data_IF_952297355332
#
_entry.id   IF_952297355332
#
_cell.length_a   1.000
_cell.length_b   1.000
_cell.length_c   1.000
_cell.angle_alpha   90.00
_cell.angle_beta   90.00
_cell.angle_gamma   90.00
#
_symmetry.space_group_name_H-M   'P 1'
#
loop_
_entity.id
_entity.type
_entity.pdbx_description
1 polymer ?
#
# COMPACT_ATOMS: atom_id res chain seq x y z
N UNK A 1 -51.45 -32.14 -51.92
CA UNK A 1 -50.22 -31.56 -52.48
C UNK A 1 -49.55 -30.51 -51.09
N UNK A 2 -49.08 -30.81 -49.93
CA UNK A 2 -47.69 -30.04 -50.35
C UNK A 2 -47.58 -28.99 -49.93
N UNK A 3 -47.43 -28.04 -49.17
CA UNK A 3 -46.05 -27.99 -48.29
C UNK A 3 -45.36 -26.10 -48.98
N UNK A 4 -45.33 -25.23 -47.91
CA UNK A 4 -43.90 -24.58 -47.70
C UNK A 4 -43.91 -23.03 -47.15
N UNK A 5 -44.15 -23.08 -45.64
CA UNK A 5 -43.23 -22.08 -45.32
C UNK A 5 -41.94 -22.28 -45.68
N UNK A 6 -41.42 -20.56 -45.74
CA UNK A 6 -40.64 -20.06 -44.54
C UNK A 6 -40.56 -18.90 -44.47
N UNK A 7 -40.24 -18.32 -43.18
CA UNK A 7 -38.89 -18.71 -41.92
C UNK A 7 -38.31 -17.67 -41.49
N UNK A 8 -38.93 -17.34 -40.12
CA UNK A 8 -38.70 -16.79 -38.99
C UNK A 8 -37.01 -16.35 -38.98
N UNK A 9 -36.52 -15.48 -38.53
CA UNK A 9 -35.60 -15.03 -38.54
C UNK A 9 -35.35 -14.36 -37.24
N UNK A 10 -34.34 -15.14 -36.15
CA UNK A 10 -34.50 -15.21 -35.04
C UNK A 10 -34.38 -14.01 -33.75
N UNK A 11 -35.41 -13.99 -32.91
CA UNK A 11 -35.00 -13.02 -32.16
C UNK A 11 -33.50 -12.81 -31.58
N UNK A 12 -32.98 -12.42 -31.12
CA UNK A 12 -31.89 -11.50 -30.56
C UNK A 12 -32.48 -11.77 -28.81
N UNK A 13 -32.52 -13.01 -28.28
CA UNK A 13 -32.73 -12.62 -26.94
C UNK A 13 -32.04 -11.52 -25.96
N UNK A 14 -32.64 -10.65 -25.50
CA UNK A 14 -31.95 -9.76 -24.87
C UNK A 14 -31.62 -10.72 -23.32
N UNK A 15 -30.18 -10.90 -23.77
CA UNK A 15 -28.92 -11.19 -21.97
C UNK A 15 -30.18 -11.14 -20.89
N UNK A 16 -30.49 -11.61 -20.24
CA UNK A 16 -31.38 -10.78 -18.56
C UNK A 16 -29.91 -10.52 -17.90
N UNK A 17 -30.01 -9.20 -18.28
CA UNK A 17 -29.03 -7.98 -17.21
C UNK A 17 -28.69 -8.43 -16.08
N UNK A 18 -28.00 -9.18 -15.70
CA UNK A 18 -27.89 -9.23 -14.35
C UNK A 18 -27.62 -8.82 -13.66
N UNK A 19 -29.08 -8.87 -12.72
CA UNK A 19 -29.56 -8.39 -11.39
C UNK A 19 -29.39 -8.05 -10.57
N UNK A 20 -28.43 -7.25 -10.25
CA UNK A 20 -27.28 -6.56 -9.37
C UNK A 20 -28.47 -5.80 -8.10
N UNK A 21 -28.46 -6.44 -6.88
CA UNK A 21 -29.01 -5.59 -5.72
C UNK A 21 -29.06 -4.68 -5.77
N UNK A 22 -29.73 -3.54 -5.59
CA UNK A 22 -30.20 -2.30 -4.91
C UNK A 22 -28.91 -2.04 -3.99
N UNK A 23 -27.90 -1.33 -4.12
CA UNK A 23 -26.69 -0.73 -3.04
C UNK A 23 -25.93 -1.80 -3.26
N UNK A 24 -25.16 -2.38 -4.20
CA UNK A 24 -24.52 -3.36 -4.28
C UNK A 24 -22.63 -2.72 -4.56
N UNK A 25 -23.39 -1.75 -4.69
CA UNK A 25 -21.76 -0.59 -4.41
C UNK A 25 -22.05 0.39 -3.43
N UNK A 26 -21.44 0.17 -2.09
CA UNK A 26 -21.80 1.19 -1.25
C UNK A 26 -20.65 2.35 -1.42
N UNK A 27 -19.84 2.46 -2.46
CA UNK A 27 -18.65 3.51 -2.34
C UNK A 27 -18.05 3.44 -3.85
N UNK A 28 -17.49 4.60 -4.32
CA UNK A 28 -16.37 4.59 -5.43
C UNK A 28 -15.57 3.66 -5.67
N UNK A 29 -15.12 3.01 -4.70
CA UNK A 29 -13.92 1.90 -4.22
C UNK A 29 -15.07 0.66 -5.16
N UNK A 30 -15.98 0.38 -4.48
CA UNK A 30 -16.49 -0.96 -4.76
C UNK A 30 -17.12 -1.80 -5.62
N UNK A 31 -16.85 -0.87 -7.16
CA UNK A 31 -17.14 -1.18 -8.29
C UNK A 31 -17.16 -2.73 -8.80
N UNK A 32 -18.60 -3.28 -9.05
CA UNK A 32 -18.89 -4.70 -9.83
C UNK A 32 -19.03 -4.75 -11.01
N UNK A 33 -18.26 -5.42 -11.60
CA UNK A 33 -18.87 -6.09 -12.93
C UNK A 33 -19.95 -6.87 -13.02
N UNK A 34 -20.81 -6.92 -13.59
CA UNK A 34 -22.62 -6.75 -13.83
C UNK A 34 -22.21 -8.25 -14.12
N UNK A 35 -21.42 -8.79 -15.15
CA UNK A 35 -21.49 -10.21 -15.47
C UNK A 35 -20.34 -11.57 -14.62
N UNK A 36 -19.75 -10.40 -13.24
CA UNK A 36 -19.41 -11.17 -12.24
C UNK A 36 -20.29 -11.47 -10.80
N UNK A 37 -21.15 -10.49 -11.09
CA UNK A 37 -22.45 -11.04 -9.75
C UNK A 37 -22.88 -12.10 -9.79
N UNK A 38 -22.52 -12.99 -8.59
CA UNK A 38 -23.21 -14.07 -8.00
C UNK A 38 -23.30 -13.98 -6.89
N UNK A 39 -24.95 -14.55 -6.20
CA UNK A 39 -25.11 -14.00 -4.99
C UNK A 39 -23.53 -14.74 -4.11
N UNK A 40 -23.15 -14.33 -2.95
CA UNK A 40 -22.92 -15.16 -1.74
C UNK A 40 -23.28 -16.92 -1.71
N UNK A 41 -21.90 -17.64 -1.32
CA UNK A 41 -22.58 -18.91 -0.93
C UNK A 41 -23.36 -19.47 -0.06
N UNK A 42 -24.50 -20.06 0.43
CA UNK A 42 -25.00 -20.34 1.53
C UNK A 42 -24.54 -21.25 2.32
N UNK A 43 -24.62 -20.77 3.33
CA UNK A 43 -24.28 -21.81 4.43
C UNK A 43 -25.40 -22.59 4.98
N UNK A 44 -24.52 -24.10 4.73
CA UNK A 44 -25.02 -25.67 4.43
C UNK A 44 -25.48 -25.85 5.94
N UNK A 45 -24.97 -25.32 7.09
CA UNK A 45 -25.61 -25.87 8.30
C UNK A 45 -25.72 -24.22 9.59
N UNK A 46 -26.80 -24.08 9.25
CA UNK A 46 -27.35 -22.68 9.43
C UNK A 46 -27.29 -22.58 11.19
N UNK A 47 -26.84 -21.21 11.77
CA UNK A 47 -26.13 -20.92 13.13
C UNK A 47 -26.72 -21.75 14.22
N UNK A 48 -28.08 -21.78 13.82
CA UNK A 48 -28.63 -22.99 15.26
C UNK A 48 -28.15 -24.00 15.33
N UNK A 49 -27.46 -24.74 14.48
CA UNK A 49 -26.90 -26.31 14.06
C UNK A 49 -25.23 -26.39 14.28
N UNK A 50 -24.43 -25.62 14.71
CA UNK A 50 -22.85 -25.50 14.04
C UNK A 50 -22.96 -26.70 15.45
N UNK A 51 -22.32 -27.71 15.17
CA UNK A 51 -21.63 -28.80 16.00
C UNK A 51 -19.60 -28.11 16.28
N UNK A 52 -18.79 -27.97 17.06
CA UNK A 52 -17.86 -28.07 17.40
C UNK A 52 -17.06 -28.61 16.46
N UNK A 53 -16.76 -28.22 15.24
CA UNK A 53 -15.66 -28.05 14.62
C UNK A 53 -14.32 -27.94 14.97
N UNK A 54 -13.54 -28.83 15.37
CA UNK A 54 -11.88 -28.18 15.75
C UNK A 54 -11.35 -27.74 14.48
N UNK A 55 -10.97 -26.41 14.54
CA UNK A 55 -10.28 -25.94 13.24
C UNK A 55 -9.18 -26.61 13.24
N UNK A 56 -9.47 -27.62 11.56
CA UNK A 56 -7.82 -27.55 10.97
C UNK A 56 -7.14 -27.03 10.86
N UNK A 57 -5.82 -27.31 11.13
CA UNK A 57 -4.34 -26.54 11.57
C UNK A 57 -4.05 -26.02 10.07
N UNK A 58 -4.44 -25.04 9.35
CA UNK A 58 -3.87 -24.47 8.42
C UNK A 58 -2.89 -24.84 8.22
N UNK A 59 -1.63 -26.11 7.23
CA UNK A 59 -1.30 -25.87 7.27
C UNK A 59 -0.55 -24.45 6.37
N UNK A 60 0.89 -24.08 6.99
CA UNK A 60 1.36 -23.04 5.99
C UNK A 60 1.55 -23.16 5.04
N UNK A 61 0.83 -22.99 3.77
CA UNK A 61 0.69 -22.74 2.75
C UNK A 61 2.07 -21.77 1.59
N UNK A 62 2.97 -22.87 1.68
CA UNK A 62 4.04 -22.52 0.83
C UNK A 62 4.41 -20.97 0.05
N UNK A 63 4.07 -19.67 0.34
CA UNK A 63 3.91 -18.67 -0.75
C UNK A 63 4.44 -19.13 -2.34
N UNK A 64 4.26 -19.91 -3.14
CA UNK A 64 5.53 -20.42 -3.90
C UNK A 64 5.44 -19.56 -5.33
N UNK A 65 4.89 -18.54 -5.28
CA UNK A 65 4.78 -16.92 -6.12
C UNK A 65 5.70 -15.89 -5.78
N UNK A 66 5.86 -15.75 -4.60
CA UNK A 66 6.88 -14.74 -3.99
C UNK A 66 8.24 -14.51 -3.97
N UNK A 67 8.67 -16.29 -4.12
CA UNK A 67 9.95 -16.54 -3.27
C UNK A 67 11.25 -15.80 -4.82
N UNK A 68 10.86 -15.61 -6.11
CA UNK A 68 12.07 -15.38 -6.82
C UNK A 68 12.02 -13.80 -6.54
N UNK A 69 10.99 -13.35 -6.21
CA UNK A 69 10.95 -11.92 -6.16
C UNK A 69 12.03 -11.59 -5.00
N UNK A 70 11.84 -11.97 -3.67
CA UNK A 70 12.25 -11.78 -2.62
C UNK A 70 13.42 -12.13 -2.79
N UNK A 71 14.24 -12.90 -3.57
CA UNK A 71 15.49 -13.27 -4.16
C UNK A 71 16.23 -12.48 -5.03
N UNK A 72 15.68 -12.03 -5.98
CA UNK A 72 15.88 -11.06 -6.48
C UNK A 72 16.14 -9.53 -6.05
N UNK A 73 15.42 -9.55 -5.51
CA UNK A 73 15.24 -7.89 -4.34
C UNK A 73 16.22 -7.77 -3.19
N UNK A 74 16.51 -9.56 -2.83
CA UNK A 74 17.41 -9.25 -1.65
C UNK A 74 18.71 -9.40 -2.23
N UNK A 75 19.13 -10.12 -4.07
CA UNK A 75 20.65 -9.60 -4.26
C UNK A 75 20.72 -8.65 -4.38
N UNK A 76 19.39 -7.95 -5.40
CA UNK A 76 19.84 -6.02 -5.49
C UNK A 76 20.23 -5.30 -4.86
N UNK A 77 19.37 -5.76 -3.44
CA UNK A 77 19.22 -4.60 -1.89
C UNK A 77 20.66 -5.25 -1.26
N UNK A 78 21.25 -6.28 -1.43
CA UNK A 78 22.72 -6.57 -1.12
C UNK A 78 23.45 -5.82 -1.92
N UNK A 79 23.20 -5.92 -3.34
CA UNK A 79 24.65 -5.22 -4.13
C UNK A 79 24.75 -3.93 -4.02
N UNK A 80 23.22 -2.95 -3.92
CA UNK A 80 23.22 -1.79 -3.39
C UNK A 80 23.78 -1.54 -2.64
N UNK A 81 23.63 -1.91 -1.46
CA UNK A 81 24.42 -1.76 0.03
C UNK A 81 26.17 -1.73 -0.19
N UNK A 82 27.04 -2.21 -0.82
CA UNK A 82 28.17 -2.58 -1.55
C UNK A 82 28.19 -1.26 -1.64
N UNK A 83 27.28 -0.20 -2.35
CA UNK A 83 27.49 1.24 -3.14
C UNK A 83 27.48 2.09 -2.18
N UNK A 84 25.77 1.86 -1.33
CA UNK A 84 25.53 2.94 -0.39
C UNK A 84 26.18 3.21 0.74
N UNK A 85 26.37 2.14 1.33
CA UNK A 85 27.26 2.15 2.75
C UNK A 85 28.60 2.76 2.61
N UNK A 86 29.64 2.84 1.48
CA UNK A 86 30.70 3.36 1.28
C UNK A 86 30.37 4.48 1.26
N UNK A 87 29.40 4.95 0.62
CA UNK A 87 29.15 6.24 -0.05
C UNK A 87 28.89 6.90 1.30
N UNK A 88 28.16 6.49 2.15
CA UNK A 88 27.65 7.37 3.38
C UNK A 88 28.49 7.18 4.44
N UNK A 89 29.49 6.25 4.11
CA UNK A 89 30.76 6.55 5.56
C UNK A 89 31.78 7.73 5.32
N UNK A 90 31.90 7.59 3.00
CA UNK A 90 33.42 8.58 2.74
C UNK A 90 31.96 9.94 3.17
N UNK A 91 31.08 10.46 3.40
CA UNK A 91 30.39 11.54 3.43
C UNK A 91 30.10 12.35 4.48
N UNK A 92 30.12 11.40 5.71
CA UNK A 92 29.66 11.69 6.98
C UNK A 92 30.70 11.04 7.82
N UNK A 93 31.78 10.28 7.41
CA UNK A 93 32.37 9.60 8.59
C UNK A 93 32.08 8.69 9.31
N UNK A 94 32.65 8.00 10.55
CA UNK A 94 31.88 6.79 10.80
C UNK A 94 31.06 7.14 12.60
N UNK A 95 31.67 8.39 13.10
CA UNK A 95 30.37 9.48 13.90
C UNK A 95 29.60 9.99 13.37
N UNK A 96 29.70 10.36 12.05
CA UNK A 96 28.23 10.90 11.31
C UNK A 96 26.70 10.31 10.89
N UNK A 97 28.09 8.75 10.48
CA UNK A 97 27.08 7.82 10.01
C UNK A 97 26.07 7.50 11.33
N UNK A 98 26.66 6.97 12.00
CA UNK A 98 25.86 6.64 13.39
C UNK A 98 25.01 7.53 14.09
N UNK A 99 25.47 9.10 14.33
CA UNK A 99 24.42 9.38 15.00
C UNK A 99 23.38 9.44 13.99
N UNK A 100 23.95 10.24 12.47
CA UNK A 100 23.04 10.27 11.26
C UNK A 100 21.70 9.01 11.55
N UNK A 101 22.72 7.60 11.34
CA UNK A 101 21.47 6.65 11.78
C UNK A 101 20.34 7.05 13.01
N UNK A 102 21.36 6.77 14.11
CA UNK A 102 19.68 6.84 15.23
C UNK A 102 18.80 8.24 15.17
N UNK A 103 19.69 9.25 14.61
CA UNK A 103 18.44 10.40 14.51
C UNK A 103 17.64 9.81 13.40
N UNK A 104 17.85 8.87 12.48
CA UNK A 104 16.84 8.91 11.07
C UNK A 104 15.69 8.19 11.67
N UNK A 105 16.17 6.90 12.59
CA UNK A 105 15.09 6.29 13.46
C UNK A 105 13.41 6.87 13.65
N UNK A 106 13.75 8.15 14.05
CA UNK A 106 12.85 8.73 14.76
C UNK A 106 11.51 9.12 13.68
N UNK A 107 12.24 10.15 12.54
CA UNK A 107 11.13 10.01 11.21
C UNK A 107 10.89 9.01 10.71
N UNK A 108 11.55 8.04 10.36
CA UNK A 108 11.15 6.28 10.27
C UNK A 108 10.28 5.64 10.90
N UNK A 109 10.34 5.83 12.38
CA UNK A 109 9.23 5.20 12.91
C UNK A 109 7.72 5.71 13.19
N UNK A 110 7.92 7.14 13.39
CA UNK A 110 6.76 8.10 12.29
C UNK A 110 5.62 7.97 11.53
N UNK A 111 6.47 7.33 10.09
CA UNK A 111 6.22 7.28 8.80
C UNK A 111 5.76 5.93 9.23
N UNK A 112 6.10 4.60 9.48
CA UNK A 112 6.39 3.45 9.68
C UNK A 112 4.82 2.95 10.36
N UNK A 113 4.85 3.83 11.78
CA UNK A 113 3.56 3.72 12.46
C UNK A 113 2.06 4.11 11.51
N UNK A 114 2.83 5.50 10.92
CA UNK A 114 1.35 5.98 9.68
C UNK A 114 1.27 5.02 8.98
N UNK A 115 2.33 4.12 8.04
CA UNK A 115 1.83 3.05 7.38
C UNK A 115 1.10 1.84 8.26
N UNK A 116 1.52 1.57 8.96
CA UNK A 116 0.62 0.75 10.15
C UNK A 116 -0.93 0.65 10.72
N UNK A 117 -1.09 2.58 10.52
CA UNK A 117 -2.15 3.17 11.27
C UNK A 117 -2.90 2.49 9.56
N UNK A 118 -2.78 3.03 8.31
CA UNK A 118 -3.29 3.07 7.66
C UNK A 118 -3.65 1.21 6.92
N UNK A 119 -2.60 0.78 7.05
CA UNK A 119 -2.57 -1.03 6.70
C UNK A 119 -3.54 -1.41 7.89
N UNK A 120 -4.39 -0.91 8.54
CA UNK A 120 -5.47 -1.58 9.95
C UNK A 120 -6.44 -2.73 9.33
N UNK A 121 -6.54 -1.93 8.21
CA UNK A 121 -7.56 -3.65 7.86
C UNK A 121 -7.51 -4.67 7.13
N UNK A 122 -7.16 -4.75 5.97
CA UNK A 122 -6.21 -6.09 5.19
C UNK A 122 -4.86 -5.51 5.48
N UNK A 123 -4.17 -5.84 6.68
CA UNK A 123 -2.32 -6.19 6.72
C UNK A 123 -1.78 -6.54 5.64
N UNK A 124 -1.31 -5.88 5.15
CA UNK A 124 -0.32 -6.46 3.79
C UNK A 124 0.96 -7.85 4.58
N UNK A 125 1.28 -7.89 3.53
CA UNK A 125 2.58 -9.22 3.82
C UNK A 125 3.62 -9.16 4.87
N UNK A 126 4.44 -9.18 5.81
CA UNK A 126 5.34 -8.04 6.37
C UNK A 126 6.58 -8.47 5.27
N UNK A 127 6.83 -9.68 4.64
CA UNK A 127 7.39 -9.72 3.47
C UNK A 127 8.08 -9.27 2.38
N UNK A 128 6.41 -8.63 1.88
CA UNK A 128 6.21 -7.79 1.18
C UNK A 128 6.61 -6.26 1.38
N UNK A 129 5.95 -5.93 2.75
CA UNK A 129 6.57 -4.52 3.32
C UNK A 129 8.19 -4.42 3.62
N UNK A 130 9.17 -5.76 4.11
CA UNK A 130 10.31 -5.54 3.75
C UNK A 130 11.09 -5.28 2.54
N UNK A 131 10.73 -6.10 1.60
CA UNK A 131 11.10 -5.81 0.12
C UNK A 131 10.71 -4.21 -0.06
N UNK A 132 9.50 -3.84 0.09
CA UNK A 132 9.51 -2.52 -0.38
C UNK A 132 10.29 -1.34 0.96
N UNK A 133 10.33 -1.66 1.75
CA UNK A 133 11.52 -1.33 2.51
C UNK A 133 12.96 -0.98 2.13
N UNK A 134 13.61 -2.19 1.88
CA UNK A 134 14.32 -2.30 1.83
C UNK A 134 15.47 -1.77 -0.10
N UNK A 135 14.47 -1.91 -0.86
CA UNK A 135 14.03 -1.26 -2.36
C UNK A 135 14.03 -0.10 -2.39
N UNK A 136 13.39 0.71 -1.18
CA UNK A 136 13.20 2.29 -0.79
C UNK A 136 15.16 2.83 -0.09
N UNK A 137 15.47 1.75 0.65
CA UNK A 137 16.64 2.19 1.67
C UNK A 137 17.92 1.54 1.25
N UNK A 138 17.59 1.51 -0.06
CA UNK A 138 19.24 0.90 -0.94
C UNK A 138 19.43 0.75 -2.61
N UNK A 139 17.97 -0.05 -2.87
CA UNK A 139 18.44 -0.21 -4.34
C UNK A 139 17.61 1.34 -5.40
N UNK A 140 16.59 1.83 -4.15
CA UNK A 140 16.80 3.53 -4.86
C UNK A 140 17.87 4.17 -4.79
N UNK A 141 18.44 3.96 -3.92
CA UNK A 141 19.63 5.00 -3.46
C UNK A 141 20.61 4.62 -4.31
N UNK A 142 20.68 3.66 -4.50
CA UNK A 142 21.87 3.22 -5.29
C UNK A 142 22.06 3.10 -6.73
N UNK A 143 20.66 3.06 -7.44
CA UNK A 143 19.80 3.63 -8.72
C UNK A 143 20.03 5.37 -8.97
N UNK A 144 19.72 5.98 -7.73
CA UNK A 144 20.54 7.44 -7.58
C UNK A 144 21.39 7.90 -8.18
N UNK A 145 22.27 7.27 -7.38
CA UNK A 145 23.77 7.51 -7.04
C UNK A 145 24.52 6.99 -8.84
N UNK A 146 24.07 6.12 -9.65
CA UNK A 146 24.46 5.52 -10.68
C UNK A 146 23.83 6.47 -11.63
N UNK A 147 22.67 6.98 -11.71
CA UNK A 147 22.06 7.80 -12.85
C UNK A 147 22.12 9.25 -13.16
N UNK A 148 22.68 9.56 -11.45
CA UNK A 148 23.06 11.15 -11.17
C UNK A 148 24.09 11.45 -12.09
N UNK A 149 25.07 10.83 -12.43
CA UNK A 149 26.53 11.29 -13.37
C UNK A 149 25.76 11.81 -14.93
N UNK A 150 24.86 10.75 -15.30
CA UNK A 150 23.99 10.68 -16.69
C UNK A 150 23.41 12.56 -16.74
N UNK A 151 22.41 13.06 -15.82
CA UNK A 151 22.01 14.04 -15.45
C UNK A 151 22.97 15.88 -15.30
N UNK A 152 24.40 15.12 -14.83
CA UNK A 152 25.12 16.11 -14.66
C UNK A 152 25.96 16.41 -16.25
N UNK A 153 25.60 15.74 -16.97
CA UNK A 153 26.36 16.17 -18.10
C UNK A 153 25.49 17.03 -18.92
N UNK A 154 23.96 16.89 -18.83
CA UNK A 154 22.92 17.83 -19.19
C UNK A 154 22.61 19.07 -18.32
N UNK A 155 23.28 19.51 -17.29
CA UNK A 155 23.11 20.52 -15.67
C UNK A 155 23.56 21.31 -16.55
N UNK A 156 23.23 23.01 -16.20
CA UNK A 156 23.41 23.88 -16.43
C UNK A 156 24.95 24.69 -15.88
N UNK A 157 26.10 24.62 -16.92
CA UNK A 157 27.65 25.28 -16.29
C UNK A 157 27.66 26.62 -16.35
N UNK A 158 26.55 27.49 -16.17
CA UNK A 158 26.91 28.96 -16.09
C UNK A 158 27.38 29.46 -14.85
N UNK A 159 26.71 28.61 -13.21
CA UNK A 159 27.33 28.89 -12.38
C UNK A 159 26.97 27.24 -11.32
N UNK A 160 27.67 27.60 -10.52
CA UNK A 160 27.68 26.42 -9.34
C UNK A 160 26.39 26.46 -8.50
N UNK A 161 25.78 27.58 -8.57
CA UNK A 161 24.79 27.87 -7.78
C UNK A 161 23.40 27.52 -9.42
N UNK A 162 23.34 27.49 -10.30
CA UNK A 162 22.37 27.15 -11.11
C UNK A 162 23.35 25.58 -11.35
N UNK A 163 23.80 25.26 -11.02
CA UNK A 163 24.17 23.70 -11.31
C UNK A 163 23.56 23.10 -10.06
N UNK A 164 23.91 23.29 -9.11
CA UNK A 164 23.19 22.83 -7.86
C UNK A 164 21.39 23.24 -7.63
N UNK A 165 21.11 23.86 -7.97
CA UNK A 165 19.85 24.29 -8.00
C UNK A 165 19.20 23.59 -9.28
N UNK A 166 19.73 22.78 -10.41
CA UNK A 166 19.18 21.93 -11.47
C UNK A 166 19.18 20.57 -10.86
N UNK A 167 20.12 20.28 -9.84
CA UNK A 167 20.33 18.63 -9.87
C UNK A 167 19.79 18.35 -8.49
N UNK A 168 19.38 19.82 -7.05
CA UNK A 168 18.59 19.53 -6.78
C UNK A 168 16.95 19.67 -6.57
N UNK A 169 16.37 20.30 -8.07
CA UNK A 169 14.64 20.96 -7.96
C UNK A 169 14.85 20.23 -9.62
N UNK A 170 15.61 19.75 -10.11
CA UNK A 170 15.07 18.84 -11.90
C UNK A 170 15.83 17.22 -11.86
N UNK A 171 16.76 17.09 -11.22
CA UNK A 171 17.54 15.46 -11.33
C UNK A 171 17.14 15.01 -10.48
N UNK A 172 17.05 15.19 -9.08
CA UNK A 172 16.66 14.55 -7.74
C UNK A 172 15.21 14.36 -7.70
N UNK A 173 13.95 15.23 -8.28
CA UNK A 173 12.79 14.82 -8.59
C UNK A 173 12.50 13.57 -9.26
N UNK A 174 13.43 13.72 -10.54
CA UNK A 174 13.46 12.84 -11.81
C UNK A 174 13.45 11.68 -11.43
N UNK A 175 15.15 11.31 -11.05
CA UNK A 175 15.85 10.37 -10.99
C UNK A 175 15.38 9.44 -9.88
N UNK A 176 14.61 10.72 -8.69
CA UNK A 176 14.60 9.43 -7.10
C UNK A 176 12.71 9.18 -7.01
N UNK A 177 11.95 10.17 -7.96
CA UNK A 177 10.52 9.44 -7.87
C UNK A 177 10.64 8.18 -8.27
N UNK A 178 11.53 8.08 -9.95
CA UNK A 178 11.49 6.72 -10.85
C UNK A 178 12.03 6.10 -9.93
N UNK A 179 13.14 5.72 -9.18
CA UNK A 179 13.62 4.86 -8.98
C UNK A 179 13.02 4.33 -7.55
N UNK A 180 12.63 4.62 -6.98
CA UNK A 180 11.42 4.51 -5.67
C UNK A 180 10.16 3.75 -6.72
N UNK A 181 9.46 4.38 -7.46
CA UNK A 181 8.74 3.85 -7.98
C UNK A 181 8.95 2.51 -8.83
N UNK A 182 9.78 2.58 -9.45
CA UNK A 182 9.85 0.96 -10.12
C UNK A 182 10.08 0.18 -8.93
N UNK A 183 10.02 0.30 -7.56
CA UNK A 183 9.96 -0.83 -6.45
C UNK A 183 8.30 -1.16 -6.85
N UNK A 184 7.17 -0.13 -6.93
CA UNK A 184 6.02 -0.38 -6.97
C UNK A 184 5.57 -0.65 -8.26
N UNK A 185 6.58 -0.71 -9.28
CA UNK A 185 6.45 -1.36 -10.81
C UNK A 185 6.49 -2.86 -10.59
N UNK A 186 7.76 -3.02 -9.87
CA UNK A 186 7.67 -4.32 -9.32
C UNK A 186 6.92 -4.94 -8.41
N UNK A 187 6.38 -5.04 -7.85
CA UNK A 187 5.28 -5.28 -7.01
C UNK A 187 3.77 -5.32 -7.45
N UNK A 188 3.76 -4.61 -8.79
CA UNK A 188 2.60 -4.36 -9.35
C UNK A 188 2.53 -6.26 -10.30
N UNK A 189 3.29 -5.95 -10.81
CA UNK A 189 3.45 -7.36 -11.46
C UNK A 189 3.93 -8.47 -10.90
N UNK A 190 4.70 -8.67 -9.84
CA UNK A 190 5.36 -9.95 -9.21
C UNK A 190 4.32 -10.18 -7.92
N UNK A 191 3.90 -8.88 -7.29
CA UNK A 191 2.63 -9.52 -5.67
C UNK A 191 1.46 -9.06 -6.15
N UNK A 192 0.86 -9.05 -7.75
CA UNK A 192 -0.17 -8.41 -8.33
C UNK A 192 -1.66 -8.84 -6.85
N UNK A 193 -1.58 -9.97 -6.32
CA UNK A 193 -2.32 -10.38 -5.40
C UNK A 193 -2.53 -9.55 -4.13
N UNK A 194 -1.53 -8.91 -3.77
CA UNK A 194 -1.59 -8.14 -2.52
C UNK A 194 -1.39 -6.44 -3.28
N UNK A 195 -1.48 -6.44 -4.19
CA UNK A 195 -1.74 -5.11 -5.38
C UNK A 195 -2.64 -4.68 -5.95
N UNK A 196 -3.94 -4.63 -5.27
CA UNK A 196 -5.21 -4.88 -5.17
C UNK A 196 -6.12 -3.46 -5.17
N UNK A 197 -5.74 -2.18 -4.64
CA UNK A 197 -6.17 -0.94 -4.31
C UNK A 197 -5.43 0.16 -4.10
N UNK A 198 -6.45 1.29 -3.60
CA UNK A 198 -5.52 2.41 -3.82
C UNK A 198 -4.78 2.39 -2.25
N UNK A 199 -5.45 1.91 -1.33
CA UNK A 199 -4.89 1.63 0.07
C UNK A 199 -4.05 1.32 -0.33
N UNK A 200 -3.72 -0.30 -0.58
CA UNK A 200 -2.53 -0.98 -0.70
C UNK A 200 -1.40 -0.66 -1.64
N UNK A 201 -1.59 0.12 -2.45
CA UNK A 201 -0.44 1.12 -2.99
C UNK A 201 -0.22 2.16 -2.37
N UNK A 202 -0.82 3.12 -2.17
CA UNK A 202 -0.10 4.06 -0.56
C UNK A 202 0.52 3.57 0.39
N UNK A 203 0.51 2.44 0.95
CA UNK A 203 0.97 1.34 2.00
C UNK A 203 2.21 0.91 1.19
N UNK A 204 2.74 0.28 0.30
CA UNK A 204 3.78 0.39 -0.77
C UNK A 204 4.81 1.45 -1.09
N UNK A 205 3.73 2.08 -1.39
CA UNK A 205 4.71 3.71 -1.67
C UNK A 205 5.25 4.57 -0.44
N UNK A 206 4.46 4.12 0.63
CA UNK A 206 4.86 4.79 1.93
C UNK A 206 5.91 4.09 1.82
N UNK A 207 6.25 3.03 1.93
CA UNK A 207 7.02 2.13 2.59
C UNK A 207 8.30 2.48 1.99
N UNK A 208 8.27 2.40 0.87
CA UNK A 208 9.49 2.30 0.00
C UNK A 208 9.91 4.17 0.12
N UNK A 209 9.13 5.12 0.36
CA UNK A 209 9.72 6.59 0.69
C UNK A 209 9.98 6.47 1.85
N UNK A 210 9.46 5.25 2.66
CA UNK A 210 9.99 5.70 4.45
C UNK A 210 11.67 5.16 4.28
N UNK A 211 11.91 4.34 3.24
CA UNK A 211 12.95 3.33 3.18
C UNK A 211 14.39 4.27 2.76
N UNK A 212 13.44 5.42 1.91
CA UNK A 212 14.24 6.15 0.88
C UNK A 212 14.82 7.24 1.37
N UNK A 213 13.89 7.83 2.57
CA UNK A 213 14.32 9.04 3.43
C UNK A 213 15.09 8.41 4.79
N UNK A 214 14.72 7.40 5.20
CA UNK A 214 15.70 6.86 6.12
C UNK A 214 16.98 6.79 5.78
N UNK A 215 17.46 6.67 4.75
CA UNK A 215 18.95 6.31 4.02
C UNK A 215 19.49 7.95 3.85
N UNK A 216 18.40 8.75 3.12
CA UNK A 216 18.51 10.41 3.00
C UNK A 216 19.23 11.09 4.02
N UNK A 217 18.04 10.48 5.25
CA UNK A 217 17.96 11.29 6.30
C UNK A 217 19.59 10.75 7.01
N UNK A 218 20.40 9.79 7.00
CA UNK A 218 21.46 9.78 7.66
C UNK A 218 22.86 10.86 6.87
N UNK A 219 22.27 10.41 5.57
CA UNK A 219 23.19 11.59 4.87
C UNK A 219 23.40 12.67 5.47
N UNK A 220 21.76 13.12 5.27
CA UNK A 220 22.01 15.11 5.75
C UNK A 220 22.18 15.08 7.40
N UNK A 221 22.09 14.31 8.32
CA UNK A 221 22.27 14.64 9.41
C UNK A 221 24.13 14.28 9.93
N UNK A 222 24.28 12.84 9.18
CA UNK A 222 26.33 12.37 9.01
C UNK A 222 26.77 13.77 9.22
N UNK A 223 26.18 14.38 7.44
CA UNK A 223 26.97 15.46 7.12
C UNK A 223 27.29 16.60 8.11
N UNK A 224 26.30 17.36 9.12
CA UNK A 224 26.20 18.07 9.70
C UNK A 224 27.18 17.78 10.86
N UNK A 225 27.22 16.67 11.18
CA UNK A 225 28.24 16.16 12.22
C UNK A 225 29.60 15.79 11.49
N UNK A 226 29.73 15.70 10.29
CA UNK A 226 31.09 15.41 9.95
C UNK A 226 31.95 16.66 9.61
N UNK A 227 31.40 17.73 9.19
CA UNK A 227 31.78 19.27 8.58
C UNK A 227 30.93 20.82 8.41
N UNK A 228 29.78 20.40 10.01
CA UNK A 228 29.87 21.73 10.42
C UNK A 228 31.09 21.99 11.21
N UNK A 229 31.04 23.92 11.65
CA UNK A 229 31.65 24.13 12.80
C UNK A 229 30.81 24.21 13.98
N UNK A 230 29.49 24.21 13.92
CA UNK A 230 27.94 24.01 15.03
C UNK A 230 27.83 22.73 14.60
N UNK A 231 28.49 21.43 14.77
CA UNK A 231 27.61 19.68 14.69
C UNK A 231 26.18 20.08 15.31
N UNK A 232 26.17 20.70 16.72
CA UNK A 232 24.92 20.56 17.84
C UNK A 232 23.93 21.42 17.24
N UNK A 233 24.06 22.44 16.97
CA UNK A 233 23.28 23.22 16.76
C UNK A 233 22.29 22.92 15.03
N UNK A 234 23.66 22.66 14.03
CA UNK A 234 22.90 22.54 12.58
C UNK A 234 22.10 21.22 12.54
N UNK A 235 22.79 19.94 13.74
CA UNK A 235 21.87 18.20 13.08
C UNK A 235 20.56 19.04 14.05
N UNK A 236 20.54 19.94 14.95
CA UNK A 236 19.13 20.49 15.69
C UNK A 236 18.57 21.02 14.65
N UNK A 237 19.01 22.12 13.80
CA UNK A 237 17.90 22.72 12.91
C UNK A 237 17.60 21.80 11.52
N UNK A 238 18.25 21.00 11.14
CA UNK A 238 17.94 20.07 9.71
C UNK A 238 17.42 18.91 10.07
N UNK A 239 17.28 18.41 11.84
CA UNK A 239 16.45 17.16 11.72
C UNK A 239 15.13 17.79 12.19
N UNK A 240 15.12 19.20 12.59
CA UNK A 240 13.93 19.82 12.72
C UNK A 240 12.73 20.11 11.52
N UNK A 241 13.99 20.56 10.11
CA UNK A 241 13.16 20.48 8.77
C UNK A 241 12.68 18.99 8.16
N UNK A 242 13.86 17.86 8.40
CA UNK A 242 13.37 16.71 8.08
C UNK A 242 12.90 15.59 8.53
N UNK A 243 13.30 16.16 9.96
CA UNK A 243 12.56 14.98 10.89
C UNK A 243 10.97 15.85 11.55
N UNK A 244 10.41 16.71 11.56
CA UNK A 244 9.44 17.49 12.32
C UNK A 244 8.67 18.07 10.45
N UNK A 245 9.25 18.88 10.11
CA UNK A 245 8.28 19.61 9.29
C UNK A 245 8.13 18.90 7.87
N UNK A 246 9.44 17.79 7.62
CA UNK A 246 9.02 16.60 6.64
C UNK A 246 8.95 15.47 6.64
N UNK A 247 8.08 15.17 7.78
CA UNK A 247 8.78 13.65 7.96
C UNK A 247 7.75 12.68 6.67
N UNK A 248 6.22 13.49 6.07
CA UNK A 248 5.87 12.90 5.22
C UNK A 248 6.33 13.21 3.82
N UNK A 249 6.49 14.21 2.98
CA UNK A 249 7.31 14.34 2.06
C UNK A 249 7.82 13.80 1.02
N UNK A 250 8.46 12.91 1.25
CA UNK A 250 8.90 11.88 0.75
C UNK A 250 7.26 10.42 0.21
N UNK A 251 6.94 10.35 1.14
CA UNK A 251 5.61 9.58 1.72
C UNK A 251 4.71 9.54 0.28
N UNK A 252 4.39 11.43 0.47
CA UNK A 252 3.07 12.00 -0.47
C UNK A 252 3.73 11.80 -1.90
N UNK A 253 4.99 12.37 -1.84
CA UNK A 253 5.53 12.38 -3.20
C UNK A 253 5.29 10.78 -4.32
N UNK A 254 6.01 10.01 -3.83
CA UNK A 254 6.03 8.77 -4.18
C UNK A 254 4.63 7.75 -4.01
N UNK A 255 4.14 8.80 -2.75
CA UNK A 255 2.48 8.00 -2.58
C UNK A 255 1.24 8.75 -3.35
N UNK A 256 1.72 9.71 -4.22
CA UNK A 256 0.78 10.09 -5.50
C UNK A 256 1.10 8.71 -6.92
N UNK A 257 2.14 7.98 -7.18
CA UNK A 257 2.08 7.19 -7.51
C UNK A 257 1.74 6.23 -7.54
N UNK A 258 1.74 5.54 -6.18
CA UNK A 258 1.19 4.17 -5.76
C UNK A 258 -0.32 4.26 -5.35
N UNK A 259 -1.16 5.66 -5.12
CA UNK A 259 -2.24 5.70 -5.55
C UNK A 259 -3.06 5.65 -6.74
N UNK A 260 -2.34 6.07 -7.36
CA UNK A 260 -2.78 5.88 -9.19
C UNK A 260 -2.41 4.72 -9.67
N UNK A 261 -1.46 3.99 -9.58
CA UNK A 261 -1.54 2.50 -9.82
C UNK A 261 -2.09 1.41 -8.89
N UNK A 262 -2.63 1.90 -7.81
CA UNK A 262 -3.68 1.12 -7.32
C UNK A 262 -5.14 1.86 -7.35
N UNK A 263 -5.59 2.35 -8.02
CA UNK A 263 -6.44 2.59 -9.06
C UNK A 263 -6.31 2.02 -10.25
N UNK A 264 -5.61 1.70 -11.26
CA UNK A 264 -5.23 1.09 -12.07
C UNK A 264 -5.08 -0.55 -11.99
N UNK A 265 -4.63 -1.15 -10.55
CA UNK A 265 -4.94 -2.52 -10.18
C UNK A 265 -6.27 -3.22 -10.49
N UNK A 266 -7.31 -2.11 -10.19
CA UNK A 266 -8.64 -2.49 -10.26
C UNK A 266 -8.94 -2.94 -11.67
N UNK A 267 -8.27 -2.58 -12.57
CA UNK A 267 -8.54 -2.66 -13.96
C UNK A 267 -7.66 -3.39 -14.57
N UNK A 268 -7.22 -4.71 -13.93
CA UNK A 268 -5.51 -4.66 -14.28
C UNK A 268 -5.73 -5.22 -16.00
N UNK A 269 -4.52 -4.81 -16.31
CA UNK A 269 -3.83 -4.91 -17.79
C UNK A 269 -2.13 -4.69 -17.48
N UNK A 270 -1.50 -4.95 -18.25
CA UNK A 270 -0.46 -5.26 -17.81
C UNK A 270 0.19 -3.65 -19.01
N UNK A 271 -0.23 -2.95 -20.04
CA UNK A 271 -0.22 -1.96 -20.06
C UNK A 271 -0.58 -0.98 -19.62
N UNK A 272 -1.88 -1.24 -19.15
CA UNK A 272 -2.51 -0.06 -18.33
C UNK A 272 -1.39 -0.06 -16.65
N UNK A 273 -1.26 -0.75 -15.91
CA UNK A 273 0.02 -0.18 -14.84
C UNK A 273 1.13 0.68 -15.39
N UNK A 274 1.65 0.05 -16.87
CA UNK A 274 2.56 1.18 -17.17
C UNK A 274 2.48 2.49 -17.28
N UNK A 275 1.56 2.21 -17.93
CA UNK A 275 0.93 3.61 -18.17
C UNK A 275 0.41 4.02 -16.60
N UNK A 276 -0.29 3.82 -16.05
CA UNK A 276 -0.66 4.18 -14.34
C UNK A 276 0.87 4.86 -13.55
N UNK A 277 2.03 3.52 -13.94
CA UNK A 277 3.20 4.57 -13.34
C UNK A 277 3.89 5.66 -13.99
N UNK A 278 3.61 5.69 -15.18
CA UNK A 278 4.24 7.15 -15.74
C UNK A 278 3.32 8.29 -15.25
N UNK A 279 1.69 8.25 -15.31
CA UNK A 279 1.32 9.52 -15.22
C UNK A 279 1.20 9.41 -13.46
N UNK A 280 1.22 8.46 -12.52
CA UNK A 280 1.82 8.64 -11.27
C UNK A 280 3.04 9.33 -10.70
N UNK A 281 4.02 9.30 -12.06
CA UNK A 281 5.36 10.36 -11.69
C UNK A 281 5.63 11.59 -11.81
N UNK A 282 4.12 11.80 -13.21
CA UNK A 282 4.63 13.56 -13.06
C UNK A 282 3.74 14.03 -11.47
N UNK A 283 2.72 13.78 -11.06
CA UNK A 283 2.27 14.34 -9.74
C UNK A 283 3.70 14.15 -8.74
N UNK A 284 4.16 13.03 -8.28
CA UNK A 284 4.89 12.78 -7.67
C UNK A 284 6.32 13.70 -8.15
N UNK A 285 7.23 13.78 -9.04
CA UNK A 285 8.05 14.37 -9.31
C UNK A 285 7.86 15.84 -9.60
N UNK A 286 6.68 16.56 -9.62
CA UNK A 286 6.01 17.77 -9.26
C UNK A 286 5.94 18.20 -7.90
N UNK A 287 5.10 17.74 -6.78
CA UNK A 287 5.21 17.76 -5.72
C UNK A 287 6.80 17.74 -4.68
N UNK A 288 8.02 17.05 -5.77
CA UNK A 288 9.15 16.82 -4.74
C UNK A 288 10.11 18.33 -5.66
N UNK A 289 9.92 18.59 -6.91
CA UNK A 289 10.27 19.59 -7.53
C UNK A 289 10.02 21.05 -6.44
N UNK A 290 8.46 20.68 -6.32
CA UNK A 290 8.04 22.05 -5.01
C UNK A 290 8.47 22.07 -3.87
N UNK A 291 8.63 21.17 -3.41
CA UNK A 291 9.08 21.07 -2.22
C UNK A 291 11.30 21.52 -1.93
N UNK A 292 11.45 20.98 -3.36
CA UNK A 292 12.82 21.44 -3.20
C UNK A 292 13.35 22.81 -3.61
N UNK A 293 12.40 23.65 -4.48
CA UNK A 293 12.24 24.72 -5.04
C UNK A 293 11.55 25.72 -4.07
N UNK A 294 11.85 25.55 -2.69
CA UNK A 294 11.00 26.11 -1.49
C UNK A 294 12.69 26.81 -1.08
N UNK A 295 13.00 27.78 -1.53
CA UNK A 295 14.18 28.81 -1.68
C UNK A 295 14.00 29.43 -0.35
N UNK A 296 14.89 31.17 -0.07
CA UNK A 296 14.21 31.72 1.18
C UNK A 296 13.13 32.22 1.23
N UNK A 297 11.78 31.50 0.87
CA UNK A 297 10.48 32.21 1.44
C UNK A 297 10.13 30.57 2.06
N UNK A 298 11.17 29.81 2.31
CA UNK A 298 10.56 28.37 2.84
C UNK A 298 9.52 28.42 4.19
N UNK A 299 9.23 29.08 4.79
CA UNK A 299 8.24 29.29 6.06
C UNK A 299 7.03 29.39 5.91
N UNK A 300 7.31 30.67 4.84
CA UNK A 300 5.80 31.38 4.17
C UNK A 300 5.33 30.12 3.17
N UNK A 301 6.14 29.56 1.84
CA UNK A 301 5.58 28.55 1.53
C UNK A 301 5.28 27.35 2.18
N UNK A 302 5.97 26.91 2.72
CA UNK A 302 5.55 25.63 4.22
C UNK A 302 4.32 26.14 4.43
N UNK A 303 3.74 26.90 4.96
CA UNK A 303 2.20 27.43 5.43
C UNK A 303 1.18 26.95 4.59
N UNK A 304 1.73 28.13 4.10
CA UNK A 304 0.94 28.13 2.43
C UNK A 304 0.54 27.33 1.39
N UNK A 305 1.66 26.23 0.96
CA UNK A 305 1.99 25.09 0.19
C UNK A 305 1.73 23.96 0.56
N UNK A 306 2.65 23.78 1.66
CA UNK A 306 2.88 22.32 2.08
C UNK A 306 1.80 21.59 2.81
N UNK A 307 1.68 22.88 4.00
CA UNK A 307 0.72 22.10 5.27
C UNK A 307 -0.56 22.15 4.29
N UNK A 308 -1.19 22.77 3.52
CA UNK A 308 -2.57 22.21 2.46
C UNK A 308 -2.24 20.84 1.64
N UNK A 309 -0.99 20.66 1.01
CA UNK A 309 -0.80 19.32 0.66
C UNK A 309 -1.12 18.23 1.43
N UNK A 310 -0.62 18.44 2.69
CA UNK A 310 -0.22 17.42 3.48
C UNK A 310 -1.88 17.03 3.88
N UNK A 311 -2.81 18.54 4.53
CA UNK A 311 -4.06 17.96 4.65
C UNK A 311 -4.74 17.36 3.50
N UNK A 312 -4.71 17.72 2.31
CA UNK A 312 -5.32 17.17 1.51
C UNK A 312 -4.62 15.01 1.37
N UNK A 313 -3.67 15.09 1.64
CA UNK A 313 -3.26 13.82 1.55
C UNK A 313 -3.51 13.30 2.62
N UNK A 314 -3.77 13.95 3.89
CA UNK A 314 -4.18 12.89 4.99
C UNK A 314 -6.19 12.71 5.13
N UNK A 315 -6.29 13.84 4.32
CA UNK A 315 -8.37 13.65 4.06
C UNK A 315 -8.34 12.18 3.01
N UNK A 316 -7.37 12.33 2.26
CA UNK A 316 -7.79 11.40 0.77
C UNK A 316 -7.58 10.24 1.81
N UNK A 317 -6.83 10.00 2.37
CA UNK A 317 -6.03 8.86 3.19
C UNK A 317 -7.18 8.41 4.04
N UNK A 318 -7.51 9.03 4.69
CA UNK A 318 -9.40 8.73 5.86
C UNK A 318 -10.02 8.40 4.99
N UNK A 319 -10.68 9.21 3.71
CA UNK A 319 -11.63 9.11 2.74
C UNK A 319 -11.59 7.41 2.21
N UNK A 320 -10.36 7.15 1.91
CA UNK A 320 -9.58 6.22 1.59
C UNK A 320 -10.09 4.75 2.71
N UNK A 321 -10.22 5.32 3.60
CA UNK A 321 -9.60 4.29 4.68
C UNK A 321 -11.40 3.92 5.14
N UNK A 322 -12.72 5.37 5.50
CA UNK A 322 -13.56 4.79 5.48
C UNK A 322 -14.34 4.33 4.27
N UNK A 323 -13.93 4.72 3.18
CA UNK A 323 -14.90 3.82 1.86
C UNK A 323 -14.27 1.94 2.18
N UNK A 324 -12.93 2.19 2.25
CA UNK A 324 -12.66 0.07 2.39
C UNK A 324 -13.59 -0.07 3.37
N UNK A 325 -13.64 0.45 5.14
CA UNK A 325 -14.70 0.05 6.03
C UNK A 325 -15.92 0.04 5.63
N UNK A 326 -16.16 0.75 4.56
CA UNK A 326 -17.60 0.95 4.40
C UNK A 326 -17.96 -0.55 3.05
N UNK A 327 -17.02 -0.61 2.39
CA UNK A 327 -16.85 -1.76 1.50
C UNK A 327 -17.01 -3.42 1.76
N UNK A 328 -15.98 -3.52 3.31
CA UNK A 328 -15.68 -4.07 4.15
C UNK A 328 -16.85 -5.15 4.87
N UNK A 329 -17.94 -3.44 5.55
CA UNK A 329 -19.57 -4.25 6.13
C UNK A 329 -20.04 -4.83 5.01
N UNK A 330 -20.27 -4.31 4.08
CA UNK A 330 -21.44 -4.43 3.33
C UNK A 330 -21.16 -5.57 2.34
N UNK A 331 -19.83 -6.51 2.39
CA UNK A 331 -19.28 -7.88 1.55
C UNK A 331 -19.65 -8.87 2.76
N UNK A 332 -19.40 -8.09 4.17
CA UNK A 332 -19.72 -9.34 5.11
C UNK A 332 -21.62 -9.29 5.38
N UNK A 333 -22.53 -8.37 5.29
CA UNK A 333 -23.90 -8.57 5.11
C UNK A 333 -24.26 -9.39 4.35
N UNK A 334 -23.23 -9.65 2.81
CA UNK A 334 -24.00 -10.64 2.06
C UNK A 334 -23.80 -11.65 2.56
N UNK A 335 -23.20 -12.37 3.06
CA UNK A 335 -22.52 -13.38 4.38
C UNK A 335 -23.67 -13.60 5.00
N UNK A 336 -24.07 -12.88 5.60
CA UNK A 336 -25.09 -12.48 6.78
C UNK A 336 -25.92 -12.95 6.58
N UNK A 337 -26.63 -12.48 5.39
CA UNK A 337 -27.89 -13.05 4.57
C UNK A 337 -27.81 -14.49 4.03
N UNK A 338 -26.51 -14.93 3.96
CA UNK A 338 -25.95 -16.30 3.14
C UNK A 338 -26.31 -17.42 4.25
N UNK A 339 -25.82 -16.66 5.42
CA UNK A 339 -26.44 -17.93 6.93
C UNK A 339 -24.74 -17.56 7.65
N UNK A 340 -23.83 -16.91 7.31
CA UNK A 340 -22.43 -17.46 7.70
C UNK A 340 -22.22 -16.42 9.06
N UNK A 341 -23.00 -14.74 8.92
CA UNK A 341 -22.62 -14.15 10.17
C UNK A 341 -24.02 -13.41 10.54
N UNK A 342 -23.87 -13.12 11.64
CA UNK A 342 -24.83 -12.42 12.53
C UNK A 342 -24.88 -10.96 11.91
N UNK A 343 -25.90 -9.78 11.97
CA UNK A 343 -25.54 -8.36 11.69
C UNK A 343 -24.92 -7.52 13.04
N UNK A 344 -24.97 -8.79 13.81
CA UNK A 344 -24.10 -7.91 15.52
C UNK A 344 -22.76 -8.39 14.89
N UNK A 345 -22.35 -9.68 14.63
CA UNK A 345 -20.95 -9.91 14.37
C UNK A 345 -20.60 -9.35 12.90
N UNK A 346 -21.15 -9.03 12.19
CA UNK A 346 -20.41 -7.92 11.43
C UNK A 346 -20.36 -6.47 11.48
N UNK A 347 -21.15 -5.73 12.28
CA UNK A 347 -20.99 -4.60 12.80
C UNK A 347 -19.41 -4.50 14.16
N UNK A 348 -19.63 -6.19 14.38
CA UNK A 348 -17.86 -6.09 15.39
C UNK A 348 -16.82 -6.12 14.33
N UNK A 349 -16.92 -6.75 13.75
CA UNK A 349 -15.98 -6.97 12.53
C UNK A 349 -15.93 -6.27 11.65
N UNK A 350 -17.08 -5.16 11.30
CA UNK A 350 -16.50 -4.23 10.14
C UNK A 350 -16.67 -2.60 10.67
N UNK A 351 -16.32 -2.24 11.83
CA UNK A 351 -16.43 -1.56 12.59
C UNK A 351 -14.71 -1.55 13.50
N UNK A 352 -14.22 -0.22 13.56
CA UNK A 352 -13.42 0.12 14.22
C UNK A 352 -13.41 -0.05 15.75
N UNK A 353 -14.90 0.21 16.96
CA UNK A 353 -15.36 0.35 17.45
C UNK A 353 -15.96 -0.92 18.26
N UNK A 354 -16.06 -1.80 17.30
CA UNK A 354 -16.43 -3.28 17.06
C UNK A 354 -15.32 -4.33 17.47
N UNK A 355 -14.65 -3.93 16.82
CA UNK A 355 -12.37 -4.38 17.00
C UNK A 355 -12.19 -4.31 18.33
N UNK A 356 -12.19 -3.58 18.93
CA UNK A 356 -11.77 -2.59 20.10
C UNK A 356 -12.12 -3.34 21.46
N UNK A 357 -13.90 -3.13 20.83
CA UNK A 357 -14.19 -3.79 21.74
C UNK A 357 -14.10 -5.60 22.20
N UNK A 358 -14.48 -6.04 21.13
CA UNK A 358 -13.95 -7.72 20.85
C UNK A 358 -12.84 -7.87 20.94
N UNK A 359 -11.57 -7.38 20.45
CA UNK A 359 -10.04 -7.22 21.18
C UNK A 359 -9.87 -7.42 23.10
N UNK A 360 -11.03 -6.76 23.21
CA UNK A 360 -10.41 -6.25 24.66
C UNK A 360 -11.38 -7.36 25.26
N UNK A 361 -12.48 -8.14 25.14
CA UNK A 361 -13.44 -9.13 25.51
C UNK A 361 -12.32 -10.53 25.67
N UNK A 362 -12.08 -10.66 24.38
CA UNK A 362 -10.81 -11.82 24.08
C UNK A 362 -9.77 -11.82 25.06
N UNK A 363 -9.72 -10.51 24.75
CA UNK A 363 -7.97 -10.44 25.56
C UNK A 363 -8.71 -10.27 26.88
N UNK A 364 -9.06 -10.22 28.16
CA UNK A 364 -10.07 -10.65 29.06
C UNK A 364 -10.03 -12.26 29.08
N UNK A 365 -9.84 -12.82 28.41
CA UNK A 365 -10.27 -14.24 28.02
C UNK A 365 -9.29 -15.07 27.69
N UNK A 366 -8.08 -13.84 27.03
CA UNK A 366 -6.74 -14.71 26.80
C UNK A 366 -6.86 -15.14 25.35
N UNK A 367 -7.96 -14.90 24.98
CA UNK A 367 -8.02 -15.35 23.41
C UNK A 367 -8.09 -14.39 22.34
N UNK A 368 -7.33 -13.38 22.88
CA UNK A 368 -6.56 -12.37 21.75
C UNK A 368 -6.62 -12.38 20.30
N UNK A 369 -5.73 -13.59 20.62
CA UNK A 369 -4.63 -14.27 19.31
C UNK A 369 -5.88 -15.08 18.30
N UNK A 370 -7.01 -15.31 18.85
CA UNK A 370 -8.16 -16.37 18.05
C UNK A 370 -8.92 -15.25 17.49
N UNK A 371 -8.94 -13.90 18.08
CA UNK A 371 -9.82 -12.91 17.89
C UNK A 371 -9.43 -12.02 16.70
N UNK A 372 -7.78 -12.25 16.58
CA UNK A 372 -7.22 -11.60 15.72
C UNK A 372 -7.35 -12.45 14.51
N UNK A 373 -7.55 -13.76 14.77
CA UNK A 373 -7.77 -14.15 13.21
C UNK A 373 -8.63 -14.73 12.70
N UNK A 374 -9.68 -14.15 13.53
CA UNK A 374 -10.97 -14.23 13.08
C UNK A 374 -11.09 -13.21 12.35
N UNK A 375 -11.20 -11.95 12.78
CA UNK A 375 -11.30 -10.29 12.36
C UNK A 375 -10.54 -10.55 11.11
N UNK A 376 -9.20 -11.32 11.21
CA UNK A 376 -8.68 -11.26 10.23
C UNK A 376 -8.85 -11.92 9.01
N UNK A 377 -9.44 -13.30 9.27
CA UNK A 377 -10.28 -13.97 8.50
C UNK A 377 -11.40 -13.42 7.60
N UNK A 378 -12.53 -12.98 8.27
CA UNK A 378 -13.51 -12.29 7.88
C UNK A 378 -13.43 -10.67 6.83
N UNK A 379 -12.37 -10.32 7.43
CA UNK A 379 -11.64 -9.03 6.48
C UNK A 379 -11.13 -9.59 4.92
N UNK A 380 -10.42 -10.53 5.11
CA UNK A 380 -9.93 -11.20 4.04
C UNK A 380 -11.09 -11.75 3.12
N UNK A 381 -12.22 -12.49 3.77
CA UNK A 381 -13.22 -12.69 3.09
C UNK A 381 -14.35 -11.56 2.23
N UNK A 382 -14.52 -10.69 3.04
CA UNK A 382 -15.02 -9.16 2.23
C UNK A 382 -14.09 -9.41 1.12
N UNK A 383 -12.58 -8.83 1.38
CA UNK A 383 -12.16 -8.69 0.08
C UNK A 383 -11.77 -9.39 -1.32
N UNK A 384 -11.82 -10.80 -0.54
CA UNK A 384 -12.14 -11.85 -1.66
C UNK A 384 -13.17 -11.72 -2.66
N UNK A 385 -14.00 -11.83 -1.95
CA UNK A 385 -15.44 -11.37 -2.20
C UNK A 385 -15.35 -10.08 -3.25
N UNK A 386 -15.06 -9.33 -2.66
CA UNK A 386 -14.69 -7.66 -3.77
C UNK A 386 -14.36 -8.35 -4.92
N UNK A 387 -13.09 -9.01 -4.78
CA UNK A 387 -12.19 -9.46 -6.23
C UNK A 387 -13.35 -10.36 -7.31
N UNK A 388 -13.74 -11.40 -6.75
CA UNK A 388 -14.51 -11.91 -7.54
C UNK A 388 -15.32 -10.99 -8.21
N UNK A 389 -16.39 -9.91 -7.79
CA UNK A 389 -17.46 -9.44 -7.68
C UNK A 389 -17.15 -8.27 -9.12
N UNK A 390 -15.26 -7.70 -8.76
CA UNK A 390 -14.99 -7.01 -9.50
C UNK A 390 -14.24 -7.59 -10.87
N UNK A 391 -14.45 -8.73 -10.98
CA UNK A 391 -14.04 -9.63 -12.41
C UNK A 391 -12.57 -9.97 -12.58
N UNK A 392 -11.52 -9.76 -11.04
CA UNK A 392 -10.39 -10.31 -11.23
C UNK A 392 -10.07 -11.45 -10.56
N UNK A 393 -9.34 -12.12 -11.57
CA UNK A 393 -8.65 -13.90 -11.19
C UNK A 393 -10.09 -14.25 -10.83
N UNK A 394 -10.79 -14.45 -11.18
CA UNK A 394 -12.27 -14.94 -10.83
C UNK A 394 -12.23 -16.68 -10.10
N UNK A 395 -12.29 -17.33 -10.81
CA UNK A 395 -11.90 -18.49 -10.29
C UNK A 395 -10.61 -19.22 -9.11
N UNK A 396 -9.64 -18.41 -9.10
CA UNK A 396 -8.76 -18.35 -8.15
C UNK A 396 -9.45 -17.92 -6.56
N UNK A 397 -10.06 -16.75 -7.07
CA UNK A 397 -10.67 -15.95 -5.86
C UNK A 397 -11.89 -16.93 -5.29
N UNK A 398 -12.72 -17.85 -6.35
CA UNK A 398 -13.63 -18.70 -5.59
C UNK A 398 -13.42 -19.25 -5.14
N UNK A 399 -12.15 -20.16 -5.33
CA UNK A 399 -11.71 -20.99 -4.59
C UNK A 399 -11.08 -20.72 -3.05
N UNK A 400 -10.72 -19.33 -2.59
CA UNK A 400 -10.04 -18.54 -1.84
C UNK A 400 -11.23 -18.20 -0.93
N UNK A 401 -12.35 -18.05 -1.58
CA UNK A 401 -13.65 -17.96 -0.70
C UNK A 401 -14.12 -18.89 -0.20
N UNK A 402 -14.33 -20.50 -0.88
CA UNK A 402 -14.82 -21.49 -0.26
C UNK A 402 -13.81 -22.40 0.64
N UNK A 403 -12.48 -21.87 0.67
CA UNK A 403 -11.77 -22.21 1.82
C UNK A 403 -11.81 -21.64 3.07
N UNK A 404 -12.03 -19.90 2.72
CA UNK A 404 -12.15 -19.24 4.02
C UNK A 404 -13.50 -19.10 4.61
N UNK A 405 -14.21 -19.58 3.85
CA UNK A 405 -16.14 -20.01 4.65
C UNK A 405 -15.97 -21.44 5.75
N UNK A 406 -14.99 -22.43 4.94
CA UNK A 406 -15.19 -23.26 5.73
C UNK A 406 -13.85 -23.27 6.99
N UNK A 407 -13.20 -22.15 7.01
CA UNK A 407 -12.62 -21.84 8.30
C UNK A 407 -13.61 -21.26 9.11
N UNK A 408 -14.22 -20.09 8.52
CA UNK A 408 -14.41 -19.07 9.69
C UNK A 408 -15.19 -19.67 10.93
N UNK A 409 -16.26 -21.08 11.02
CA UNK A 409 -17.09 -21.31 12.06
C UNK A 409 -15.54 -22.20 13.33
N UNK A 410 -14.57 -22.85 12.43
CA UNK A 410 -13.61 -22.68 13.75
C UNK A 410 -13.08 -21.75 14.14
N UNK A 411 -12.80 -20.80 13.44
CA UNK A 411 -11.94 -19.72 14.19
C UNK A 411 -13.00 -19.03 14.97
N UNK A 412 -14.44 -18.82 14.86
CA UNK A 412 -15.60 -18.32 15.65
C UNK A 412 -15.81 -19.16 17.16
N UNK A 413 -15.61 -20.55 16.77
CA UNK A 413 -15.63 -20.93 18.24
C UNK A 413 -13.99 -21.08 18.69
N UNK A 414 -12.94 -21.30 18.31
CA UNK A 414 -12.25 -21.02 19.45
C UNK A 414 -11.85 -19.71 19.57
N UNK A 415 -12.78 -18.71 19.85
CA UNK A 415 -12.40 -17.18 20.18
C UNK A 415 -13.81 -17.40 21.38
N UNK A 416 -14.74 -18.62 21.01
CA UNK A 416 -16.15 -18.94 22.40
C UNK A 416 -15.70 -19.83 23.32
N UNK A 417 -14.67 -20.82 23.21
CA UNK A 417 -13.99 -21.86 24.06
C UNK A 417 -12.63 -21.11 24.83
#
# INVERSE_FOLDING_TARGET
MSSNQPGRHDGQRPYPRPFLEPGANPTWIGHIQPGNYQPAPGNPAPLGNQSWAVAPQGMPRRSAGLLPLLLVGGILAFGSLLLVVPFLLGNTGLAGFIIGFIASLVPLSIVLLTVRWIDRWEPEPKRLLWFAFTWGAAVSIAATLLIQPLFALAAPTTSEDAYSYFMATVQAPIVEEFSKSLGLLLLIFAARKYFDGPVDGVVFAFTIAAGFAFTENILYFGREIASSSDPGTDLVRIFILRGVMSPFAHAIFTGTTGLIMGFAARKWHSGYAVLAFFVGLLPAMFLHNRWNSMGQGFLVEYFVVQVPIFLVAVLGIVFLRMAEGKLTRQRLLEYARAGWFTPAEVDMLATPRGRRQALGWASSRGRAAQMRAFIKAATSLAFTRQRILSGRDVHVHQHDELEQLRRIPGLRSAVLM
#
